data_IF_050584946310
#
_entry.id   IF_050584946310
#
_cell.length_a   1.000
_cell.length_b   1.000
_cell.length_c   1.000
_cell.angle_alpha   90.00
_cell.angle_beta   90.00
_cell.angle_gamma   90.00
#
_symmetry.space_group_name_H-M   'P 1'
#
loop_
_entity.id
_entity.type
_entity.pdbx_description
1 polymer ?
#
# COMPACT_ATOMS: atom_id res chain seq x y z
N UNK A 1 11.13 -3.17 38.04
CA UNK A 1 9.79 -2.52 38.66
C UNK A 1 9.16 -2.40 37.82
N UNK A 2 8.22 -1.62 38.12
CA UNK A 2 7.54 -1.04 36.88
C UNK A 2 6.46 0.66 36.41
N UNK A 3 6.63 1.06 35.38
CA UNK A 3 6.59 2.29 35.10
C UNK A 3 4.98 2.82 34.32
N UNK A 4 4.90 3.83 34.81
CA UNK A 4 3.41 4.45 34.26
C UNK A 4 4.04 5.54 32.96
N UNK A 5 2.90 5.29 31.80
CA UNK A 5 2.79 6.26 30.89
C UNK A 5 2.44 7.14 31.33
N UNK A 6 3.32 8.56 30.60
CA UNK A 6 3.55 10.12 30.83
C UNK A 6 1.86 10.40 29.92
N UNK A 7 1.87 9.17 28.83
CA UNK A 7 0.70 10.17 27.85
C UNK A 7 -0.89 9.84 28.42
N UNK A 8 -0.54 8.11 28.71
CA UNK A 8 -1.80 7.70 29.08
C UNK A 8 -1.99 6.92 30.53
N UNK A 9 -1.40 6.93 31.34
CA UNK A 9 -0.98 6.09 32.89
C UNK A 9 -1.16 5.16 32.86
N UNK A 10 -1.41 4.68 32.13
CA UNK A 10 -1.21 2.78 31.88
C UNK A 10 0.33 2.21 32.40
N UNK A 11 0.43 1.62 33.24
CA UNK A 11 1.95 0.68 33.89
C UNK A 11 2.25 -0.46 32.50
N UNK A 12 3.62 -0.02 32.47
CA UNK A 12 4.50 -0.83 31.33
C UNK A 12 5.84 -1.41 32.26
N UNK A 13 6.07 -2.34 31.69
CA UNK A 13 7.17 -3.30 32.25
C UNK A 13 8.19 -2.50 31.65
N UNK A 14 9.42 -2.27 32.49
CA UNK A 14 10.40 -1.07 32.69
C UNK A 14 11.54 -1.53 31.15
N UNK A 15 11.55 -2.37 30.62
CA UNK A 15 12.11 -2.68 29.38
C UNK A 15 11.57 -1.95 28.21
N UNK A 16 10.24 -1.87 27.81
CA UNK A 16 9.39 -1.67 26.88
C UNK A 16 9.67 0.08 26.39
N UNK A 17 10.18 0.09 25.15
CA UNK A 17 10.72 1.05 25.09
C UNK A 17 9.71 2.01 24.98
N UNK A 18 8.09 1.40 24.05
CA UNK A 18 7.00 1.80 23.84
C UNK A 18 5.88 1.56 24.58
N UNK A 19 4.97 2.63 25.25
CA UNK A 19 3.84 2.01 25.84
C UNK A 19 3.19 0.96 25.02
N UNK A 20 2.61 0.16 25.53
CA UNK A 20 1.72 -0.58 25.16
C UNK A 20 0.17 -0.58 24.41
N UNK A 21 -0.61 0.48 25.12
CA UNK A 21 -1.78 0.81 25.18
C UNK A 21 -1.74 1.85 24.24
N UNK A 22 -0.74 3.09 24.25
CA UNK A 22 -0.78 4.45 23.43
C UNK A 22 0.14 4.73 22.14
N UNK A 23 1.08 3.56 22.49
CA UNK A 23 2.38 3.94 21.18
C UNK A 23 3.26 4.72 21.78
N UNK A 24 3.21 5.80 22.65
CA UNK A 24 4.32 6.36 23.09
C UNK A 24 5.34 6.02 23.35
N UNK A 25 6.48 6.49 22.93
CA UNK A 25 7.90 6.14 23.53
C UNK A 25 7.97 6.66 25.02
N UNK A 26 8.78 5.40 25.50
CA UNK A 26 8.67 5.18 27.23
C UNK A 26 9.70 6.24 27.35
N UNK A 27 11.08 6.10 26.38
CA UNK A 27 12.40 6.92 26.90
C UNK A 27 12.39 8.80 26.08
N UNK A 28 11.78 9.51 26.75
CA UNK A 28 12.11 10.57 26.70
C UNK A 28 13.13 10.75 26.85
N UNK A 29 14.40 10.61 26.38
CA UNK A 29 15.90 10.66 27.02
C UNK A 29 15.82 12.07 25.92
N UNK A 30 15.80 13.21 27.07
CA UNK A 30 16.00 14.57 26.10
C UNK A 30 17.47 14.32 25.28
N UNK A 31 17.57 13.91 24.23
CA UNK A 31 18.48 13.86 22.96
C UNK A 31 19.09 15.70 22.91
N UNK A 32 19.41 16.20 23.79
CA UNK A 32 20.10 17.42 23.66
C UNK A 32 20.96 17.16 22.32
N UNK A 33 19.80 17.55 21.15
CA UNK A 33 20.74 18.15 20.11
C UNK A 33 21.41 19.01 20.14
N UNK A 34 22.79 19.18 19.90
CA UNK A 34 23.14 21.01 19.49
C UNK A 34 22.54 21.32 18.59
N UNK A 35 22.53 22.36 18.87
CA UNK A 35 21.76 23.80 17.99
C UNK A 35 22.12 23.61 16.52
N UNK A 36 21.55 22.94 15.74
CA UNK A 36 21.67 22.92 14.16
C UNK A 36 23.15 23.94 13.80
N UNK A 37 24.07 23.64 13.18
CA UNK A 37 24.91 24.30 12.69
C UNK A 37 24.36 24.74 10.89
N UNK A 38 24.41 26.08 10.61
CA UNK A 38 23.26 25.99 9.33
C UNK A 38 24.31 25.37 8.39
N UNK A 39 23.62 24.60 6.94
CA UNK A 39 23.89 24.16 6.13
C UNK A 39 24.54 25.11 4.99
N UNK A 40 25.81 25.18 4.36
CA UNK A 40 26.18 26.66 3.42
C UNK A 40 24.97 26.42 2.28
N UNK A 41 24.74 27.34 1.55
CA UNK A 41 23.91 26.48 -0.11
C UNK A 41 24.71 26.14 -0.99
N UNK A 42 24.28 24.75 -1.05
CA UNK A 42 24.91 24.23 -2.47
C UNK A 42 24.79 25.15 -3.61
N UNK A 43 25.57 25.58 -4.31
CA UNK A 43 25.24 26.11 -5.67
C UNK A 43 25.16 25.19 -6.69
N UNK A 44 24.15 24.82 -7.35
CA UNK A 44 24.07 24.13 -8.52
C UNK A 44 24.88 24.57 -9.84
N UNK A 45 25.81 24.25 -9.86
CA UNK A 45 26.70 24.20 -10.92
C UNK A 45 27.75 22.93 -11.50
N UNK A 46 26.87 22.07 -12.17
CA UNK A 46 27.60 21.30 -12.71
C UNK A 46 26.91 20.84 -13.66
N UNK A 47 27.95 21.81 -15.37
CA UNK A 47 28.08 21.69 -16.74
C UNK A 47 28.77 20.18 -16.71
N UNK A 48 27.88 19.22 -17.26
CA UNK A 48 28.18 17.54 -17.71
C UNK A 48 29.31 18.11 -18.87
N UNK A 49 30.59 17.61 -18.52
CA UNK A 49 31.52 16.71 -19.34
C UNK A 49 31.09 15.21 -19.46
N UNK A 50 30.66 14.91 -20.18
CA UNK A 50 31.15 13.58 -20.82
C UNK A 50 32.62 12.90 -20.66
N UNK A 51 33.44 11.88 -20.14
CA UNK A 51 34.44 11.23 -20.31
C UNK A 51 33.73 9.68 -21.10
N UNK A 52 34.70 9.55 -21.87
CA UNK A 52 35.27 9.23 -22.83
C UNK A 52 36.69 8.52 -22.32
N UNK A 53 36.71 7.31 -21.86
CA UNK A 53 37.89 6.64 -22.16
C UNK A 53 38.62 6.51 -20.72
N UNK A 54 39.26 5.40 -20.28
CA UNK A 54 40.55 5.39 -19.56
C UNK A 54 40.42 3.95 -18.72
N UNK A 55 41.25 3.28 -18.86
CA UNK A 55 41.66 1.65 -17.59
C UNK A 55 42.78 2.48 -16.30
N UNK A 56 42.26 2.40 -15.53
CA UNK A 56 43.15 2.70 -14.14
C UNK A 56 42.48 1.88 -12.96
N UNK A 57 42.99 1.06 -12.57
CA UNK A 57 42.61 -0.23 -12.14
C UNK A 57 43.02 -0.57 -10.31
N UNK A 58 41.65 -0.07 -9.80
CA UNK A 58 42.18 -0.60 -8.18
C UNK A 58 41.78 -2.19 -7.84
N UNK A 59 42.96 -2.62 -7.47
CA UNK A 59 43.02 -4.02 -7.43
C UNK A 59 41.85 -4.41 -6.39
N UNK A 60 40.85 -3.66 -5.99
CA UNK A 60 39.90 -3.92 -4.78
C UNK A 60 38.84 -3.05 -4.84
N UNK A 61 38.16 -3.41 -5.90
CA UNK A 61 36.71 -2.37 -6.52
C UNK A 61 35.47 -3.20 -5.75
N UNK A 62 35.73 -2.97 -4.40
CA UNK A 62 34.57 -3.15 -3.09
C UNK A 62 33.57 -2.06 -2.95
N UNK A 63 32.45 -1.82 -4.36
CA UNK A 63 31.68 -1.15 -4.03
C UNK A 63 30.38 -1.66 -2.92
N UNK A 64 30.27 -1.43 -1.88
CA UNK A 64 28.82 -1.89 -1.24
C UNK A 64 28.03 -1.85 -2.23
N UNK A 65 27.32 -3.53 -2.00
CA UNK A 65 26.05 -2.69 -2.29
C UNK A 65 24.83 -2.00 -1.72
N UNK A 66 24.21 -1.21 -2.53
CA UNK A 66 23.57 0.05 -2.16
C UNK A 66 22.56 -0.97 -0.99
N UNK A 67 21.89 -0.36 0.24
CA UNK A 67 21.33 -0.88 1.30
C UNK A 67 19.90 -1.24 0.65
N UNK A 68 19.89 -2.52 0.88
CA UNK A 68 18.41 -2.90 -0.03
C UNK A 68 17.59 -2.01 -0.30
N UNK A 69 17.01 -1.10 -0.98
CA UNK A 69 15.87 -0.84 -1.74
C UNK A 69 15.25 -1.98 -2.33
N UNK A 70 14.09 -2.30 -1.21
CA UNK A 70 13.04 -3.64 -1.59
C UNK A 70 12.40 -3.43 -2.87
N UNK A 71 13.08 -3.88 -3.87
CA UNK A 71 12.15 -4.51 -5.08
C UNK A 71 11.08 -3.87 -5.05
N UNK A 72 10.57 -2.49 -5.97
CA UNK A 72 10.02 -2.70 -6.96
C UNK A 72 10.28 -1.79 -8.40
N UNK A 73 11.71 -1.76 -8.84
CA UNK A 73 12.12 -1.79 -10.44
C UNK A 73 12.09 -2.74 -10.92
N UNK A 74 11.43 -3.72 -11.01
CA UNK A 74 11.01 -4.93 -12.10
C UNK A 74 9.61 -4.39 -13.24
N UNK A 75 9.01 -3.35 -12.42
CA UNK A 75 8.15 -2.74 -13.25
C UNK A 75 8.62 -1.89 -13.61
N UNK A 76 9.38 -1.40 -14.70
CA UNK A 76 9.83 -0.32 -15.41
C UNK A 76 8.64 -0.09 -16.28
N UNK A 77 7.34 0.53 -16.25
CA UNK A 77 6.47 1.44 -16.79
C UNK A 77 7.52 1.94 -18.70
N UNK A 78 7.37 1.94 -19.17
CA UNK A 78 8.09 1.76 -20.66
C UNK A 78 7.96 3.72 -20.02
N UNK A 79 8.71 4.01 -20.15
CA UNK A 79 8.83 5.83 -19.95
C UNK A 79 9.65 6.59 -21.14
N UNK A 80 8.75 6.00 -22.70
CA UNK A 80 8.66 6.88 -23.19
C UNK A 80 7.70 8.01 -22.59
N UNK A 81 8.61 9.22 -22.17
CA UNK A 81 8.06 10.29 -22.42
C UNK A 81 6.92 10.99 -23.27
N UNK A 82 5.43 11.10 -23.48
CA UNK A 82 4.51 11.06 -24.35
C UNK A 82 5.56 12.64 -24.80
N UNK A 83 5.83 12.95 -25.72
CA UNK A 83 5.99 13.77 -26.46
C UNK A 83 5.04 14.96 -26.39
N UNK A 84 5.44 16.18 -25.80
CA UNK A 84 4.22 17.17 -25.59
C UNK A 84 4.15 18.20 -27.24
N UNK A 85 3.40 17.58 -27.54
CA UNK A 85 2.88 18.41 -28.90
C UNK A 85 3.09 20.02 -28.38
N UNK A 86 3.83 20.47 -29.20
CA UNK A 86 3.50 22.12 -28.77
C UNK A 86 1.87 22.63 -29.28
N UNK A 87 0.89 22.54 -27.95
CA UNK A 87 -0.14 22.81 -28.37
C UNK A 87 0.02 24.77 -27.89
N UNK A 88 -0.80 25.15 -28.52
CA UNK A 88 -0.79 26.68 -27.45
C UNK A 88 -1.21 27.06 -26.28
N UNK A 89 -0.77 27.88 -25.34
CA UNK A 89 -0.93 28.49 -24.06
C UNK A 89 -2.35 28.48 -23.53
N UNK A 90 -3.21 28.27 -24.37
CA UNK A 90 -5.03 29.12 -24.34
C UNK A 90 -5.93 27.89 -23.69
N UNK A 91 -5.76 26.57 -23.41
CA UNK A 91 -6.70 25.26 -23.12
C UNK A 91 -6.45 24.91 -21.56
N UNK A 92 -5.79 25.12 -20.85
CA UNK A 92 -5.45 25.33 -19.33
C UNK A 92 -6.86 25.69 -18.57
N UNK A 93 -8.38 26.50 -19.16
CA UNK A 93 -9.36 26.66 -18.48
C UNK A 93 -10.01 25.18 -18.27
N UNK A 94 -9.75 24.91 -16.77
CA UNK A 94 -11.30 24.10 -16.22
C UNK A 94 -11.12 22.42 -17.00
N UNK A 95 -10.76 21.83 -16.33
CA UNK A 95 -10.89 20.56 -16.60
C UNK A 95 -10.93 20.16 -14.91
N UNK A 96 -12.22 19.99 -14.17
CA UNK A 96 -11.92 19.51 -13.12
C UNK A 96 -11.38 18.23 -13.23
N UNK A 97 -10.17 18.00 -11.85
CA UNK A 97 -10.13 16.68 -11.59
C UNK A 97 -10.78 15.98 -11.16
N UNK A 98 -10.82 14.62 -12.15
CA UNK A 98 -11.26 13.75 -11.81
C UNK A 98 -10.11 12.66 -11.38
N UNK A 99 -10.62 12.19 -9.89
CA UNK A 99 -9.65 11.60 -8.96
C UNK A 99 -9.87 10.05 -9.43
N UNK A 100 -8.82 9.81 -9.99
CA UNK A 100 -9.17 8.00 -10.30
C UNK A 100 -10.26 7.27 -9.23
N UNK A 101 -11.31 6.80 -10.07
CA UNK A 101 -12.50 6.16 -9.72
C UNK A 101 -12.09 4.64 -9.25
N UNK A 102 -10.95 4.14 -9.14
CA UNK A 102 -9.94 2.86 -8.65
C UNK A 102 -10.14 2.89 -6.94
N UNK A 103 -10.04 4.13 -6.50
CA UNK A 103 -9.78 4.15 -4.89
C UNK A 103 -11.39 4.04 -4.31
N UNK A 104 -12.35 4.67 -4.45
CA UNK A 104 -13.79 4.90 -3.99
C UNK A 104 -14.56 3.26 -3.20
N UNK A 105 -13.93 2.44 -3.27
CA UNK A 105 -14.71 0.86 -2.80
C UNK A 105 -13.56 0.99 -1.72
N UNK A 106 -13.13 1.87 -0.90
CA UNK A 106 -13.02 2.03 0.39
C UNK A 106 -13.86 2.47 1.45
N UNK A 107 -14.73 3.56 0.75
CA UNK A 107 -15.63 4.00 1.86
C UNK A 107 -16.33 3.10 2.60
N UNK A 108 -17.01 2.20 2.70
CA UNK A 108 -17.86 1.33 3.23
C UNK A 108 -17.75 1.52 4.50
N UNK A 109 -18.71 1.75 5.82
CA UNK A 109 -18.55 2.43 6.45
C UNK A 109 -18.24 0.98 7.93
N UNK A 110 -17.47 0.28 7.48
CA UNK A 110 -16.48 -0.76 7.96
C UNK A 110 -15.49 -0.47 8.21
N UNK A 111 -14.64 0.20 7.18
CA UNK A 111 -13.38 0.67 7.45
C UNK A 111 -13.06 1.15 8.67
N UNK A 112 -13.41 1.93 9.88
CA UNK A 112 -12.66 2.53 10.47
C UNK A 112 -12.02 1.67 11.31
N UNK A 113 -12.33 0.22 11.50
CA UNK A 113 -11.97 -0.30 12.82
C UNK A 113 -11.89 -1.82 12.62
N UNK A 114 -12.15 -2.45 11.02
CA UNK A 114 -12.16 -3.61 10.56
C UNK A 114 -11.02 -4.50 11.16
N UNK A 115 -11.35 -5.82 11.99
CA UNK A 115 -10.44 -6.95 12.24
C UNK A 115 -10.85 -8.01 12.06
N UNK A 116 -9.70 -8.77 11.10
CA UNK A 116 -10.73 -10.22 11.10
C UNK A 116 -10.48 -10.90 12.20
N UNK A 117 -12.16 -11.67 13.01
CA UNK A 117 -12.02 -12.13 14.26
C UNK A 117 -10.65 -13.94 13.96
N UNK A 118 -10.42 -14.08 12.76
CA UNK A 118 -9.44 -15.60 13.03
C UNK A 118 -8.37 -15.51 13.01
N UNK A 119 -8.12 -14.10 12.62
CA UNK A 119 -6.01 -13.67 12.54
C UNK A 119 -5.73 -12.43 13.30
N UNK A 120 -6.78 -11.76 13.37
CA UNK A 120 -6.65 -10.63 13.99
C UNK A 120 -5.90 -9.48 12.85
N UNK A 121 -5.65 -9.26 11.71
CA UNK A 121 -5.26 -8.76 10.90
C UNK A 121 -6.38 -7.30 10.45
N UNK A 122 -5.57 -6.32 10.11
CA UNK A 122 -6.47 -5.01 10.20
C UNK A 122 -6.80 -4.60 8.25
N UNK A 123 -6.39 -5.81 7.59
CA UNK A 123 -5.96 -5.95 5.99
C UNK A 123 -7.86 -6.06 5.88
N UNK A 124 -8.08 -5.07 4.94
CA UNK A 124 -9.75 -5.10 4.57
C UNK A 124 -9.69 -6.56 3.79
N UNK A 125 -11.01 -6.83 4.04
CA UNK A 125 -11.11 -8.46 3.39
C UNK A 125 -11.34 -7.80 1.80
N UNK A 126 -11.01 -9.10 0.87
CA UNK A 126 -10.49 -9.15 -0.48
C UNK A 126 -12.45 -9.77 -1.25
N UNK A 127 -12.46 -9.39 -2.37
CA UNK A 127 -14.11 -9.48 -2.85
C UNK A 127 -13.70 -10.62 -3.64
N UNK A 128 -14.14 -11.62 -3.57
CA UNK A 128 -13.84 -12.77 -4.82
C UNK A 128 -15.19 -13.08 -5.06
N UNK A 129 -15.32 -13.04 -6.14
CA UNK A 129 -16.51 -13.41 -7.14
C UNK A 129 -16.58 -15.10 -7.37
N UNK A 130 -17.21 -15.88 -6.92
CA UNK A 130 -18.21 -17.31 -6.83
C UNK A 130 -19.20 -17.56 -7.70
N UNK A 131 -19.29 -18.40 -8.35
CA UNK A 131 -21.07 -18.98 -8.66
C UNK A 131 -21.47 -19.30 -7.07
N UNK A 132 -22.51 -18.65 -6.91
CA UNK A 132 -23.10 -19.26 -5.67
C UNK A 132 -23.55 -20.57 -5.36
N UNK A 133 -23.45 -21.23 -4.11
CA UNK A 133 -24.15 -22.82 -4.19
C UNK A 133 -25.71 -22.66 -4.76
N UNK A 134 -26.47 -21.51 -4.28
CA UNK A 134 -27.60 -21.43 -4.65
C UNK A 134 -27.80 -21.14 -6.28
N UNK A 135 -26.78 -21.00 -6.91
CA UNK A 135 -26.91 -20.85 -8.40
C UNK A 135 -27.12 -21.96 -8.74
N UNK A 136 -26.01 -22.92 -8.01
CA UNK A 136 -25.90 -24.53 -8.75
C UNK A 136 -27.32 -25.44 -8.38
N UNK A 137 -27.89 -25.34 -7.62
CA UNK A 137 -28.90 -25.85 -7.24
C UNK A 137 -29.82 -25.12 -7.93
N UNK A 138 -30.34 -23.88 -8.47
CA UNK A 138 -30.88 -23.57 -9.05
C UNK A 138 -31.19 -23.62 -10.64
N UNK A 139 -29.95 -24.28 -11.12
CA UNK A 139 -29.07 -24.62 -12.34
C UNK A 139 -29.97 -26.08 -12.45
N UNK A 140 -29.73 -27.07 -11.94
CA UNK A 140 -30.23 -28.19 -11.58
C UNK A 140 -31.49 -28.42 -12.11
N UNK A 141 -32.08 -27.51 -10.52
CA UNK A 141 -33.48 -27.55 -10.39
C UNK A 141 -34.01 -26.89 -11.80
N UNK A 142 -33.97 -25.55 -12.38
CA UNK A 142 -34.39 -25.38 -13.82
C UNK A 142 -33.97 -26.21 -15.12
N UNK A 143 -32.68 -27.00 -14.97
CA UNK A 143 -32.68 -27.68 -16.13
C UNK A 143 -33.48 -28.95 -16.24
N UNK A 144 -33.79 -29.34 -15.16
CA UNK A 144 -34.81 -30.55 -15.03
C UNK A 144 -36.33 -30.47 -15.64
N UNK A 145 -36.77 -29.12 -14.70
CA UNK A 145 -38.11 -28.56 -15.08
C UNK A 145 -38.25 -27.45 -16.05
N UNK A 146 -37.47 -26.92 -16.29
CA UNK A 146 -37.55 -25.66 -17.11
C UNK A 146 -36.36 -25.66 -18.44
N UNK A 147 -36.10 -25.99 -18.97
CA UNK A 147 -34.94 -26.47 -20.01
C UNK A 147 -34.38 -25.10 -20.99
N UNK A 148 -35.72 -23.75 -21.06
CA UNK A 148 -34.78 -23.00 -21.60
C UNK A 148 -34.89 -22.03 -20.45
N UNK A 149 -34.79 -22.43 -19.34
CA UNK A 149 -34.88 -21.18 -18.24
C UNK A 149 -33.19 -21.19 -17.38
N UNK A 150 -32.57 -22.01 -17.41
CA UNK A 150 -31.59 -22.51 -17.02
C UNK A 150 -30.17 -21.83 -16.95
N UNK A 151 -30.13 -21.21 -17.69
CA UNK A 151 -28.87 -19.89 -17.84
C UNK A 151 -28.78 -18.78 -17.38
N UNK A 152 -30.55 -18.57 -16.19
CA UNK A 152 -30.67 -17.44 -15.34
C UNK A 152 -30.10 -18.24 -14.08
N UNK A 153 -29.99 -19.39 -13.67
CA UNK A 153 -29.13 -20.16 -12.79
C UNK A 153 -27.29 -19.43 -12.38
N UNK A 154 -26.95 -19.38 -13.94
CA UNK A 154 -25.49 -18.97 -13.98
C UNK A 154 -24.98 -17.50 -13.91
N UNK A 155 -26.45 -16.92 -13.76
CA UNK A 155 -26.37 -15.50 -13.56
C UNK A 155 -26.28 -14.78 -12.35
N UNK A 156 -26.57 -15.45 -11.35
CA UNK A 156 -26.39 -15.86 -9.49
C UNK A 156 -24.97 -16.08 -9.22
N UNK A 157 -24.12 -14.66 -9.55
CA UNK A 157 -22.86 -14.54 -8.44
C UNK A 157 -23.55 -14.21 -7.60
N UNK A 158 -22.19 -14.39 -6.25
CA UNK A 158 -22.07 -14.39 -4.76
C UNK A 158 -21.34 -13.65 -4.40
N UNK A 159 -20.50 -12.43 -4.08
CA UNK A 159 -19.53 -12.05 -3.37
C UNK A 159 -19.19 -12.56 -2.36
N UNK A 160 -18.19 -12.95 -1.80
CA UNK A 160 -17.80 -13.49 -1.01
C UNK A 160 -16.28 -12.49 -0.46
N UNK A 161 -16.13 -12.04 1.20
CA UNK A 161 -15.59 -11.73 1.59
C UNK A 161 -14.60 -12.59 2.02
N UNK A 162 -13.19 -12.52 1.75
CA UNK A 162 -12.16 -13.27 2.26
C UNK A 162 -10.85 -12.68 2.87
N UNK A 163 -10.71 -13.02 3.73
CA UNK A 163 -9.38 -12.47 4.65
C UNK A 163 -7.95 -12.97 3.74
N UNK A 164 -7.34 -11.73 3.21
CA UNK A 164 -6.32 -11.81 2.92
C UNK A 164 -4.97 -12.85 3.21
N UNK A 165 -5.12 -12.56 4.44
CA UNK A 165 -4.18 -13.07 5.37
C UNK A 165 -4.30 -14.70 5.56
N UNK A 166 -5.74 -15.07 6.49
CA UNK A 166 -5.75 -16.15 6.67
C UNK A 166 -6.64 -17.30 5.35
N UNK A 167 -7.00 -16.52 4.45
CA UNK A 167 -8.23 -16.81 3.35
C UNK A 167 -9.33 -17.32 4.30
N UNK A 168 -9.81 -17.43 5.42
CA UNK A 168 -11.35 -17.94 6.26
C UNK A 168 -12.30 -16.70 5.57
N UNK A 169 -13.42 -17.19 5.45
CA UNK A 169 -14.55 -16.07 5.18
C UNK A 169 -14.97 -15.29 6.56
N UNK A 170 -15.28 -14.32 6.06
CA UNK A 170 -15.13 -12.99 7.16
C UNK A 170 -17.05 -12.76 7.70
N UNK A 171 -17.86 -13.39 6.15
CA UNK A 171 -19.38 -13.09 6.51
C UNK A 171 -20.13 -14.14 5.90
#
# INVERSE_FOLDING_TARGET
MMRTCANCGNLNADESNFCRFCGTRAHQSQQNFPPSQPYPPQTATSTIPEPQGGPTGDPYGFTPPAPYSWKTDEFRTNNQARKTLNLPPQAFAERPANPAHLANFQNGPMAANYRCINCGTTFLPRIERKISQAGWITFALLLVFFFPLFWIGLLVKEDQYVCPMCRRRVA
#
